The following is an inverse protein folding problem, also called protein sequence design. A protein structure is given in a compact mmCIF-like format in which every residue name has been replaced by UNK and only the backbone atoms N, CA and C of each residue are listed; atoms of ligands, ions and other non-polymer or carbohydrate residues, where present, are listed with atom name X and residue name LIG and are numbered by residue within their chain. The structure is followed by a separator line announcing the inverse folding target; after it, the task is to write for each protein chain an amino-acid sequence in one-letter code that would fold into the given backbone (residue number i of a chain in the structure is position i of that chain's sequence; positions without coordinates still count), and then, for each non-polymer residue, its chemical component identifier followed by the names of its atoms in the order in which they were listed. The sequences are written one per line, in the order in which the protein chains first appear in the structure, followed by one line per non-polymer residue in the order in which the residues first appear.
data_IF_872584390213
#
_entry.id   IF_872584390213
#
_cell.length_a   1.000
_cell.length_b   1.000
_cell.length_c   1.000
_cell.angle_alpha   90.00
_cell.angle_beta   90.00
_cell.angle_gamma   90.00
#
_symmetry.space_group_name_H-M   'P 1'
#
loop_
_entity.id
_entity.type
_entity.pdbx_description
1 polymer ?
#
# COMPACT_ATOMS: atom_id res chain seq x y z
N UNK A 1 28.33 12.16 40.38
CA UNK A 1 27.89 10.73 39.55
C UNK A 1 28.42 10.20 38.33
N UNK A 2 29.29 9.01 38.68
CA UNK A 2 30.17 8.34 37.91
C UNK A 2 29.51 7.93 36.52
N UNK A 3 29.68 8.42 35.48
CA UNK A 3 29.08 7.86 34.45
C UNK A 3 29.39 5.91 34.11
N UNK A 4 29.02 5.44 34.49
CA UNK A 4 29.23 3.91 34.08
C UNK A 4 29.57 4.12 32.88
N UNK A 5 30.60 3.48 32.62
CA UNK A 5 31.51 3.35 31.12
C UNK A 5 30.25 2.52 30.69
N UNK A 6 29.69 2.55 29.39
CA UNK A 6 29.37 1.79 28.59
C UNK A 6 29.93 0.56 28.37
N UNK A 7 29.69 -0.54 27.90
CA UNK A 7 30.61 -1.95 27.57
C UNK A 7 30.70 -1.11 25.93
N UNK A 8 31.86 -1.35 25.49
CA UNK A 8 32.34 -1.13 23.76
C UNK A 8 31.50 -2.17 23.13
N UNK A 9 31.56 -3.20 23.26
CA UNK A 9 30.64 -4.25 22.40
C UNK A 9 28.97 -3.93 22.20
N UNK A 10 28.53 -3.06 22.99
CA UNK A 10 27.18 -3.26 23.20
C UNK A 10 26.89 -1.17 22.10
N UNK A 11 28.22 -0.40 22.37
CA UNK A 11 28.20 0.41 21.66
C UNK A 11 28.24 0.14 20.25
N UNK A 12 29.25 -1.21 19.75
CA UNK A 12 29.93 -1.43 18.51
C UNK A 12 28.36 -1.75 17.97
N UNK A 13 27.37 -2.99 18.84
CA UNK A 13 26.40 -3.74 18.31
C UNK A 13 25.65 -2.52 18.24
N UNK A 14 24.90 -1.18 18.78
CA UNK A 14 24.42 -0.10 18.68
C UNK A 14 24.69 0.47 17.03
N UNK A 15 25.99 0.50 17.26
CA UNK A 15 26.01 1.22 15.83
C UNK A 15 26.01 0.49 14.37
N UNK A 16 25.98 -0.79 14.82
CA UNK A 16 25.74 -1.99 13.65
C UNK A 16 24.38 -1.91 13.20
N UNK A 17 23.71 -2.26 14.46
CA UNK A 17 21.72 -2.20 13.79
C UNK A 17 21.74 -0.70 13.89
N UNK A 18 22.31 0.56 14.09
CA UNK A 18 21.78 1.73 13.46
C UNK A 18 21.75 2.03 11.64
N UNK A 19 22.90 1.41 11.27
CA UNK A 19 23.35 1.10 10.43
C UNK A 19 22.84 0.19 9.34
N UNK A 20 22.43 -0.76 9.97
CA UNK A 20 21.46 -2.15 9.25
C UNK A 20 19.78 -1.56 8.87
N UNK A 21 19.26 -0.38 9.81
CA UNK A 21 18.24 -1.12 9.57
C UNK A 21 17.65 0.83 8.69
N UNK A 22 19.21 1.40 9.28
CA UNK A 22 18.57 2.66 7.55
C UNK A 22 18.86 2.02 6.71
N UNK A 23 19.89 0.74 6.44
CA UNK A 23 20.01 0.07 5.13
C UNK A 23 18.66 -0.64 5.00
N UNK A 24 18.27 -1.45 5.36
CA UNK A 24 17.01 -2.39 5.30
C UNK A 24 15.82 -1.31 5.21
N UNK A 25 15.43 -0.59 5.84
CA UNK A 25 14.23 0.49 5.73
C UNK A 25 14.18 1.29 4.55
N UNK A 26 15.34 1.30 3.95
CA UNK A 26 15.55 2.03 2.65
C UNK A 26 14.47 1.33 1.35
N UNK A 27 13.96 0.65 1.20
CA UNK A 27 13.06 0.18 0.60
C UNK A 27 11.84 -0.07 0.79
N UNK A 28 11.13 0.18 1.80
CA UNK A 28 9.89 0.13 2.78
C UNK A 28 9.64 1.89 2.38
N UNK A 29 8.30 2.28 2.25
CA UNK A 29 7.48 3.39 2.34
C UNK A 29 7.34 3.85 3.28
N UNK A 30 7.65 4.85 3.82
CA UNK A 30 7.36 5.39 5.23
C UNK A 30 6.11 5.78 5.47
N UNK A 31 4.72 6.22 4.11
CA UNK A 31 3.85 6.05 4.67
C UNK A 31 3.05 4.72 4.72
N UNK A 32 3.89 3.25 4.78
CA UNK A 32 3.05 2.33 5.69
C UNK A 32 3.11 2.54 6.93
N UNK A 33 4.19 2.96 7.41
CA UNK A 33 3.97 3.06 8.93
C UNK A 33 2.95 3.87 9.18
N UNK A 34 2.31 3.55 10.92
CA UNK A 34 1.23 4.32 11.41
C UNK A 34 1.08 5.87 11.33
N UNK A 35 2.97 6.09 12.00
CA UNK A 35 2.97 7.38 12.09
C UNK A 35 3.44 8.09 10.75
N UNK A 36 3.64 7.24 9.43
CA UNK A 36 4.00 8.39 8.40
C UNK A 36 5.55 8.55 8.34
N UNK A 37 6.08 8.04 9.14
CA UNK A 37 7.79 7.74 9.01
C UNK A 37 7.87 7.11 9.64
N UNK A 38 9.51 6.53 8.89
CA UNK A 38 10.20 5.42 8.94
C UNK A 38 10.53 4.77 10.95
N UNK A 39 10.68 3.99 11.39
CA UNK A 39 10.68 3.40 12.85
C UNK A 39 12.31 3.78 13.34
N UNK A 40 12.74 4.64 14.33
CA UNK A 40 13.72 4.74 14.79
C UNK A 40 14.39 3.58 15.36
N UNK A 41 15.78 3.75 15.35
CA UNK A 41 16.60 2.70 16.69
C UNK A 41 16.05 2.40 17.83
N UNK A 42 15.69 3.64 18.68
CA UNK A 42 14.89 3.96 19.72
C UNK A 42 13.44 3.25 19.66
N UNK A 43 12.90 3.45 18.74
CA UNK A 43 10.92 3.25 18.69
C UNK A 43 11.07 1.36 18.87
N UNK A 44 12.71 0.28 17.99
CA UNK A 44 12.74 -0.59 18.26
C UNK A 44 13.36 -0.82 19.65
N UNK A 45 14.41 -0.38 20.32
CA UNK A 45 15.26 -0.51 22.06
C UNK A 45 14.07 -0.23 22.95
N UNK A 46 12.81 0.71 22.83
CA UNK A 46 11.80 0.75 23.70
C UNK A 46 10.71 0.24 23.54
N UNK A 47 10.72 -0.76 22.27
CA UNK A 47 9.66 -1.91 22.16
C UNK A 47 8.00 -0.54 21.52
N UNK A 48 8.36 0.01 21.53
CA UNK A 48 7.20 0.98 20.78
C UNK A 48 6.39 0.71 19.40
N UNK A 49 5.68 -0.22 20.06
CA UNK A 49 4.57 -0.91 18.93
C UNK A 49 3.87 -0.26 17.19
N UNK A 50 3.42 0.84 18.47
CA UNK A 50 2.65 2.10 17.77
C UNK A 50 3.44 2.27 16.63
N UNK A 51 4.94 2.57 16.35
CA UNK A 51 6.06 2.75 15.67
C UNK A 51 6.19 1.90 14.60
N UNK A 52 6.01 0.79 14.43
CA UNK A 52 6.55 -0.54 13.52
C UNK A 52 5.61 -1.55 13.24
N UNK A 53 4.32 -1.64 14.52
CA UNK A 53 3.59 -2.78 14.16
C UNK A 53 2.29 -1.96 13.20
N UNK A 54 1.99 -2.70 12.18
CA UNK A 54 0.77 -2.66 11.35
C UNK A 54 -0.38 -3.27 12.11
N UNK A 55 -1.30 -2.97 12.01
CA UNK A 55 -2.59 -3.60 13.01
C UNK A 55 -3.21 -4.19 11.63
N UNK A 56 -3.41 -3.50 10.35
CA UNK A 56 -3.80 -4.75 9.03
C UNK A 56 -2.82 -5.49 8.67
N UNK A 57 -2.03 -6.03 9.03
CA UNK A 57 -1.31 -7.09 8.52
C UNK A 57 -0.89 -8.15 9.10
N UNK A 58 -1.24 -9.46 8.42
CA UNK A 58 -0.50 -10.77 8.84
C UNK A 58 0.59 -11.13 10.16
N UNK A 59 0.04 -11.03 11.48
CA UNK A 59 1.51 -11.40 12.08
C UNK A 59 2.45 -11.79 11.76
N UNK A 60 2.41 -12.89 10.71
CA UNK A 60 3.73 -13.63 10.23
C UNK A 60 4.71 -12.29 9.39
N UNK A 61 3.48 -11.41 8.57
CA UNK A 61 4.45 -10.21 8.03
C UNK A 61 4.75 -8.57 8.67
N UNK A 62 4.87 -8.99 9.93
CA UNK A 62 5.12 -7.92 10.87
C UNK A 62 6.79 -7.43 10.43
N UNK A 63 7.16 -6.20 10.76
CA UNK A 63 8.33 -5.74 10.88
C UNK A 63 9.77 -6.62 10.68
N UNK A 64 9.75 -7.54 11.27
CA UNK A 64 10.86 -8.62 12.24
C UNK A 64 11.21 -9.41 11.12
N UNK A 65 9.99 -10.04 10.35
CA UNK A 65 9.88 -10.69 9.19
C UNK A 65 10.49 -10.05 7.95
N UNK A 66 10.49 -9.13 7.79
CA UNK A 66 11.01 -8.35 6.60
C UNK A 66 12.40 -8.21 7.04
N UNK A 67 12.63 -7.54 8.22
CA UNK A 67 14.33 -7.50 8.65
C UNK A 67 15.00 -9.25 8.53
N UNK A 68 14.33 -9.89 9.33
CA UNK A 68 15.00 -11.11 9.56
C UNK A 68 15.44 -11.95 7.85
N UNK A 69 14.60 -11.53 6.86
CA UNK A 69 14.45 -12.33 5.76
C UNK A 69 14.71 -11.23 4.62
N UNK A 70 15.61 -10.11 4.79
CA UNK A 70 15.96 -8.87 3.80
C UNK A 70 16.59 -9.51 2.65
N UNK A 71 17.70 -10.59 2.49
CA UNK A 71 18.18 -10.73 1.53
C UNK A 71 16.92 -11.52 0.75
N UNK A 72 16.24 -12.11 1.06
CA UNK A 72 14.97 -12.84 0.39
C UNK A 72 14.24 -11.47 -0.67
N UNK A 73 14.18 -10.23 0.02
CA UNK A 73 13.34 -9.29 -0.78
C UNK A 73 14.65 -8.24 -1.51
N UNK A 74 15.83 -8.71 -1.26
CA UNK A 74 16.47 -7.92 -2.24
C UNK A 74 16.88 -9.14 -3.44
N UNK A 75 16.71 -10.06 -3.26
CA UNK A 75 16.64 -11.62 -4.39
C UNK A 75 15.00 -11.28 -5.11
N UNK A 76 14.11 -10.47 -4.23
CA UNK A 76 12.92 -10.07 -5.15
C UNK A 76 12.96 -9.14 -6.23
N UNK A 77 13.68 -8.34 -5.73
CA UNK A 77 14.13 -6.76 -6.18
C UNK A 77 13.15 -5.49 -5.75
N UNK A 78 12.70 -6.21 -4.63
CA UNK A 78 11.40 -5.79 -3.28
C UNK A 78 9.99 -5.70 -4.74
N UNK A 79 9.69 -6.74 -5.55
CA UNK A 79 8.28 -6.73 -6.78
C UNK A 79 8.08 -8.37 -6.20
N UNK A 80 7.13 -7.86 -6.37
CA UNK A 80 6.06 -9.42 -6.18
C UNK A 80 6.31 -10.31 -7.16
N UNK A 81 6.31 -11.79 -7.10
CA UNK A 81 6.80 -12.66 -7.62
C UNK A 81 5.39 -13.71 -7.62
N UNK A 82 4.72 -14.26 -8.55
CA UNK A 82 4.02 -15.18 -8.55
C UNK A 82 4.23 -16.50 -8.71
N UNK A 83 5.05 -16.77 -9.27
CA UNK A 83 5.81 -18.22 -10.36
C UNK A 83 7.20 -18.37 -9.86
N UNK A 84 7.62 -17.36 -9.37
CA UNK A 84 9.14 -17.40 -8.93
C UNK A 84 9.62 -16.95 -7.32
N UNK A 85 10.32 -17.54 -6.66
CA UNK A 85 10.95 -17.15 -5.33
C UNK A 85 9.83 -17.48 -4.39
N UNK A 86 10.06 -16.96 -3.12
CA UNK A 86 9.63 -17.55 -1.80
C UNK A 86 7.99 -16.66 -1.59
N UNK A 87 6.90 -17.69 -1.17
CA UNK A 87 5.25 -16.56 -1.90
C UNK A 87 5.16 -15.68 -0.37
N UNK A 88 5.43 -16.42 0.73
CA UNK A 88 5.56 -15.33 2.07
C UNK A 88 6.52 -14.18 1.70
N UNK A 89 7.29 -13.93 0.94
CA UNK A 89 8.12 -12.82 0.68
C UNK A 89 7.65 -11.96 -0.22
N UNK A 90 6.55 -12.80 -1.55
CA UNK A 90 5.82 -11.88 -2.39
C UNK A 90 4.44 -10.77 -1.63
N UNK A 91 3.85 -12.05 -0.62
CA UNK A 91 2.91 -11.89 0.17
C UNK A 91 3.32 -10.50 1.16
N UNK A 92 4.49 -10.57 1.99
CA UNK A 92 5.02 -9.23 2.47
C UNK A 92 5.25 -8.02 1.74
N UNK A 93 5.66 -7.94 -0.03
CA UNK A 93 5.75 -7.08 -0.59
C UNK A 93 4.59 -6.70 -0.60
N UNK A 94 3.20 -7.14 -0.74
CA UNK A 94 2.34 -6.51 -1.08
C UNK A 94 1.73 -6.07 0.00
N UNK A 95 1.42 -6.33 1.10
CA UNK A 95 1.45 -5.73 2.24
C UNK A 95 2.28 -4.41 2.68
N UNK A 96 3.54 -4.54 2.92
CA UNK A 96 3.93 -3.46 2.86
C UNK A 96 4.44 -2.82 1.78
N UNK A 97 3.33 -2.71 0.62
CA UNK A 97 3.76 -1.97 -0.58
C UNK A 97 4.67 -1.41 -1.31
N UNK A 98 5.70 -2.46 -1.21
CA UNK A 98 7.11 -1.71 -1.92
C UNK A 98 7.14 -2.07 -3.41
N UNK A 99 5.88 -2.71 -3.95
CA UNK A 99 5.98 -3.27 -5.50
C UNK A 99 4.49 -1.95 -6.10
N UNK A 100 4.82 -0.95 -6.32
CA UNK A 100 3.67 0.16 -6.92
C UNK A 100 2.78 -0.38 -7.82
N UNK A 101 2.98 -1.80 -8.44
CA UNK A 101 2.25 -2.74 -9.39
C UNK A 101 1.16 -3.78 -8.52
N UNK A 102 1.72 -4.18 -7.36
CA UNK A 102 0.90 -5.16 -6.69
C UNK A 102 1.21 -4.69 -5.25
N UNK A 103 0.22 -3.87 -4.93
CA UNK A 103 -0.18 -3.24 -3.44
C UNK A 103 -1.66 -3.27 -3.29
N UNK A 104 -2.24 -3.38 -2.22
CA UNK A 104 -3.27 -2.41 -1.85
C UNK A 104 -3.43 -0.90 -1.64
N UNK A 105 -1.98 -0.47 -2.21
CA UNK A 105 -1.84 0.95 -2.01
C UNK A 105 -2.83 1.75 -2.72
N UNK A 106 -3.83 2.93 -2.04
CA UNK A 106 -4.95 4.11 -2.45
C UNK A 106 -3.77 5.10 -2.70
N UNK A 107 -2.08 5.21 -2.83
CA UNK A 107 -1.50 5.90 -3.22
C UNK A 107 -0.80 5.87 -4.88
N UNK A 108 -0.62 4.39 -5.12
CA UNK A 108 -0.13 3.59 -6.20
C UNK A 108 -1.22 3.50 -7.32
N UNK A 109 -0.91 5.01 -8.30
CA UNK A 109 -1.50 4.93 -9.44
C UNK A 109 -2.27 3.57 -10.02
N UNK A 110 -0.94 2.80 -10.45
CA UNK A 110 -1.10 1.69 -11.25
C UNK A 110 -2.52 0.92 -10.25
N UNK A 111 -2.21 0.86 -8.92
CA UNK A 111 -2.95 -0.06 -7.95
C UNK A 111 -4.93 1.10 -8.40
N UNK A 112 -4.65 2.15 -8.50
CA UNK A 112 -5.90 2.88 -8.43
C UNK A 112 -6.71 2.68 -9.52
N UNK A 113 -5.79 2.91 -10.90
CA UNK A 113 -6.44 2.28 -12.27
C UNK A 113 -6.95 0.76 -12.46
N UNK A 114 -6.22 -0.11 -11.74
CA UNK A 114 -6.66 -1.06 -11.52
C UNK A 114 -8.39 -1.35 -11.28
N UNK A 115 -8.36 -0.68 -10.05
CA UNK A 115 -9.17 -0.63 -9.03
C UNK A 115 -10.69 0.08 -9.66
N UNK A 116 -10.09 1.29 -10.14
CA UNK A 116 -10.66 2.10 -11.37
C UNK A 116 -11.91 1.05 -12.27
N UNK A 117 -11.24 0.19 -12.80
CA UNK A 117 -11.32 -1.08 -13.74
C UNK A 117 -12.29 -1.51 -13.08
N UNK A 118 -11.91 -2.42 -12.32
CA UNK A 118 -12.76 -3.64 -11.41
C UNK A 118 -14.20 -2.95 -11.16
N UNK A 119 -14.57 -1.90 -10.48
CA UNK A 119 -15.67 -0.92 -10.35
C UNK A 119 -16.20 -0.83 -11.38
N UNK A 120 -15.40 -0.71 -12.85
CA UNK A 120 -16.51 0.47 -13.86
C UNK A 120 -17.60 -1.22 -14.46
N UNK A 121 -16.15 -2.32 -14.59
CA UNK A 121 -16.86 -3.60 -15.47
C UNK A 121 -17.94 -3.69 -14.27
N UNK A 122 -17.54 -3.90 -12.54
CA UNK A 122 -18.78 -4.39 -11.94
C UNK A 122 -20.04 -3.77 -12.46
N UNK A 123 -19.96 -2.64 -12.17
CA UNK A 123 -21.20 -1.59 -12.87
C UNK A 123 -22.00 -2.32 -14.35
N UNK A 124 -20.77 -2.62 -15.15
CA UNK A 124 -21.27 -2.55 -16.52
C UNK A 124 -22.21 -3.77 -16.67
N UNK A 125 -23.51 -3.01 -17.46
CA UNK A 125 -24.48 -4.43 -17.86
C UNK A 125 -24.33 -5.05 -18.75
N UNK A 126 -23.43 -5.52 -19.19
CA UNK A 126 -22.43 -6.09 -20.20
C UNK A 126 -21.27 -6.79 -20.01
N UNK A 127 -20.34 -6.98 -18.56
CA UNK A 127 -19.22 -7.21 -18.33
C UNK A 127 -18.88 -8.49 -19.00
N UNK A 128 -19.12 -9.38 -19.43
CA UNK A 128 -18.47 -10.47 -20.97
C UNK A 128 -17.96 -10.34 -21.82
N UNK A 129 -18.70 -9.32 -22.03
CA UNK A 129 -18.13 -8.16 -23.79
C UNK A 129 -16.29 -7.92 -23.10
N UNK A 130 -16.35 -7.71 -22.14
CA UNK A 130 -14.53 -7.39 -21.94
C UNK A 130 -13.82 -7.89 -21.22
N UNK A 131 -14.47 -8.69 -19.93
CA UNK A 131 -13.81 -10.05 -19.33
C UNK A 131 -14.40 -11.24 -19.44
N UNK A 132 -13.44 -12.36 -19.27
CA UNK A 132 -14.45 -13.74 -18.76
C UNK A 132 -15.03 -13.67 -17.36
N UNK A 133 -15.82 -14.69 -17.14
CA UNK A 133 -16.28 -14.97 -15.63
C UNK A 133 -15.42 -15.07 -14.68
N UNK A 134 -14.15 -15.55 -14.92
CA UNK A 134 -13.11 -15.47 -13.97
C UNK A 134 -12.24 -14.63 -13.56
N UNK A 135 -12.26 -13.64 -14.77
CA UNK A 135 -11.56 -12.39 -14.70
C UNK A 135 -12.75 -11.27 -14.06
N UNK A 136 -13.81 -11.20 -14.09
CA UNK A 136 -14.92 -10.76 -13.57
C UNK A 136 -14.71 -11.01 -11.56
N UNK A 137 -14.66 -12.08 -11.01
CA UNK A 137 -14.70 -12.60 -10.14
C UNK A 137 -13.11 -12.37 -9.61
N UNK A 138 -12.18 -12.46 -9.91
CA UNK A 138 -10.64 -12.23 -9.97
C UNK A 138 -10.70 -10.53 -9.24
N UNK A 139 -11.70 -9.52 -10.29
CA UNK A 139 -11.46 -8.57 -10.42
C UNK A 139 -12.61 -7.70 -9.29
N UNK A 140 -13.43 -8.89 -8.74
CA UNK A 140 -14.10 -8.05 -7.42
C UNK A 140 -13.37 -8.87 -6.15
N UNK A 141 -12.89 -9.66 -6.48
CA UNK A 141 -11.76 -9.96 -4.87
C UNK A 141 -11.33 -9.05 -4.72
N UNK A 142 -10.15 -8.35 -5.38
CA UNK A 142 -9.76 -7.21 -5.32
C UNK A 142 -9.82 -6.40 -5.06
N UNK A 143 -11.45 -5.60 -5.45
CA UNK A 143 -12.36 -4.62 -4.85
C UNK A 143 -12.46 -4.27 -4.08
N UNK A 144 -13.02 -5.80 -3.55
CA UNK A 144 -13.63 -6.18 -2.06
C UNK A 144 -12.68 -6.37 -1.31
N UNK A 145 -11.36 -6.78 -1.57
CA UNK A 145 -9.78 -6.43 -0.56
C UNK A 145 -9.53 -5.45 -0.69
N UNK A 146 -9.12 -4.36 -1.51
CA UNK A 146 -9.03 -2.74 -1.25
C UNK A 146 -9.84 -1.94 -0.52
N UNK A 147 -11.04 -2.61 -0.77
CA UNK A 147 -12.51 -1.77 -0.13
C UNK A 147 -11.55 -2.20 1.83
N UNK A 148 -11.41 -3.55 1.44
CA UNK A 148 -11.59 -4.17 3.68
C UNK A 148 -10.22 -3.30 4.02
N UNK A 149 -9.58 -2.65 3.54
CA UNK A 149 -8.23 -2.31 3.70
C UNK A 149 -8.51 -1.25 4.36
N UNK A 150 -9.48 -0.41 4.08
CA UNK A 150 -9.86 1.11 4.65
C UNK A 150 -11.23 0.80 5.80
N UNK A 151 -11.73 -0.22 5.59
CA UNK A 151 -13.05 0.00 6.45
C UNK A 151 -12.65 -0.95 8.07
N UNK A 152 -11.64 -2.19 7.71
CA UNK A 152 -11.73 -2.66 9.03
C UNK A 152 -9.88 -3.06 9.59
N UNK A 153 -9.33 -2.19 10.31
CA UNK A 153 -8.54 -2.27 10.23
C UNK A 153 -7.68 -3.04 11.06
N UNK A 154 -8.53 -4.18 11.49
CA UNK A 154 -8.11 -5.19 12.51
C UNK A 154 -8.36 -6.38 11.52
N UNK A 155 -8.64 -6.71 10.51
CA UNK A 155 -8.61 -8.00 9.64
C UNK A 155 -8.43 -7.70 8.70
N UNK A 156 -7.56 -8.74 8.48
CA UNK A 156 -6.97 -9.11 6.66
C UNK A 156 -7.43 -10.23 5.78
N UNK A 157 -8.99 -10.70 5.95
CA UNK A 157 -8.76 -11.93 5.55
C UNK A 157 -9.28 -11.55 4.10
N UNK A 158 -10.10 -10.40 4.14
CA UNK A 158 -10.61 -10.73 2.37
C UNK A 158 -8.94 -10.07 1.61
N UNK A 159 -7.56 -9.33 2.22
CA UNK A 159 -6.84 -9.52 1.72
C UNK A 159 -6.37 -11.08 1.50
N UNK A 160 -6.31 -11.60 2.18
CA UNK A 160 -5.84 -12.92 1.93
C UNK A 160 -6.21 -14.03 1.25
N UNK A 161 -7.81 -13.65 0.62
CA UNK A 161 -8.51 -14.50 0.05
C UNK A 161 -8.29 -14.08 -0.88
N UNK A 162 -8.27 -12.83 -1.54
CA UNK A 162 -7.72 -12.31 -2.81
C UNK A 162 -6.31 -12.73 -3.33
N UNK A 163 -5.67 -12.47 -1.92
CA UNK A 163 -4.19 -12.99 -2.88
C UNK A 163 -3.81 -14.92 -2.89
N UNK A 164 -4.73 -15.42 -1.86
CA UNK A 164 -4.68 -16.72 -1.98
C UNK A 164 -5.37 -17.25 -4.13
N UNK A 165 -6.34 -16.51 -4.10
CA UNK A 165 -6.93 -16.28 -5.58
C UNK A 165 -6.10 -15.90 -6.11
N UNK A 166 -4.86 -15.01 -6.37
CA UNK A 166 -3.85 -13.98 -7.12
C UNK A 166 -2.53 -15.12 -7.14
N UNK A 167 -2.60 -15.76 -6.28
CA UNK A 167 -1.47 -17.22 -6.51
C UNK A 167 -1.87 -18.36 -7.11
N UNK A 168 -2.99 -18.78 -7.04
CA UNK A 168 -3.48 -19.97 -7.19
C UNK A 168 -3.68 -20.03 -9.11
N UNK A 169 -4.35 -18.37 -8.70
CA UNK A 169 -5.31 -17.98 -10.92
C UNK A 169 -4.61 -17.97 -11.55
N UNK A 170 -4.95 -17.33 -12.59
CA UNK A 170 -4.20 -17.21 -14.11
C UNK A 170 -3.95 -15.75 -14.06
N UNK A 171 -4.53 -14.68 -13.81
CA UNK A 171 -4.69 -13.65 -13.92
C UNK A 171 -3.81 -12.77 -12.64
N UNK A 172 -3.23 -11.58 -13.17
CA UNK A 172 -2.44 -10.81 -12.85
C UNK A 172 -3.18 -9.40 -12.78
N UNK A 173 -2.69 -8.40 -12.42
CA UNK A 173 -2.89 -6.76 -12.37
C UNK A 173 -2.34 -6.41 -13.51
N UNK A 174 -3.15 -5.35 -14.23
CA UNK A 174 -2.86 -4.51 -15.78
C UNK A 174 -1.81 -3.57 -15.26
N UNK A 175 -0.69 -4.30 -16.14
CA UNK A 175 0.23 -3.09 -15.91
C UNK A 175 -0.01 -1.59 -16.87
N UNK A 176 -0.28 -0.82 -17.05
CA UNK A 176 -0.50 0.38 -17.51
C UNK A 176 0.89 1.41 -18.24
N UNK A 177 1.12 0.94 -19.63
CA UNK A 177 2.61 1.58 -19.57
C UNK A 177 2.36 3.15 -19.98
N UNK A 178 3.45 3.86 -20.34
CA UNK A 178 3.46 5.16 -19.90
C UNK A 178 2.38 5.80 -21.07
N UNK A 179 2.07 5.38 -22.10
CA UNK A 179 1.12 5.76 -23.38
C UNK A 179 0.02 5.69 -22.54
N UNK A 180 -0.67 4.23 -22.41
CA UNK A 180 -1.86 3.76 -21.73
C UNK A 180 -2.36 4.46 -20.75
N UNK A 181 -1.25 4.43 -19.79
CA UNK A 181 -1.31 5.29 -18.42
C UNK A 181 -1.74 7.36 -18.58
N UNK A 182 -1.53 7.64 -19.76
CA UNK A 182 -1.58 8.98 -20.32
C UNK A 182 -3.14 9.16 -20.25
N UNK A 183 -3.31 7.95 -21.54
CA UNK A 183 -4.91 7.82 -21.64
C UNK A 183 -5.82 7.71 -20.87
N UNK A 184 -5.54 6.91 -20.25
CA UNK A 184 -5.98 6.63 -18.33
C UNK A 184 -6.83 7.44 -17.67
N UNK A 185 -5.68 8.46 -17.21
CA UNK A 185 -5.54 9.62 -17.13
C UNK A 185 -6.51 10.92 -17.30
N UNK A 186 -6.63 11.00 -18.72
CA UNK A 186 -7.42 11.87 -19.59
C UNK A 186 -8.64 11.16 -19.53
N UNK A 187 -9.11 9.94 -19.53
CA UNK A 187 -10.23 9.28 -19.64
C UNK A 187 -10.88 9.51 -18.10
N UNK A 188 -10.18 9.45 -16.87
CA UNK A 188 -10.58 9.34 -15.91
C UNK A 188 -10.93 11.16 -15.53
N UNK A 189 -10.17 12.53 -15.76
CA UNK A 189 -10.80 13.60 -16.48
C UNK A 189 -11.68 13.66 -16.74
N UNK A 190 -12.05 12.97 -17.69
CA UNK A 190 -13.56 12.89 -18.14
C UNK A 190 -15.00 12.66 -17.15
N UNK A 191 -14.76 11.50 -16.68
CA UNK A 191 -15.44 10.94 -15.97
C UNK A 191 -15.43 11.90 -14.56
N UNK A 192 -14.75 12.98 -14.57
CA UNK A 192 -14.68 13.80 -13.37
C UNK A 192 -16.36 14.67 -13.65
N UNK A 193 -16.71 15.03 -14.77
CA UNK A 193 -18.21 15.55 -14.87
C UNK A 193 -19.54 15.01 -14.50
N UNK A 194 -19.30 13.66 -14.51
CA UNK A 194 -20.08 12.93 -13.91
C UNK A 194 -20.07 12.08 -12.55
N UNK A 195 -19.31 12.20 -11.59
CA UNK A 195 -18.70 11.87 -10.37
C UNK A 195 -19.19 12.55 -9.18
N UNK A 196 -19.90 12.75 -8.69
CA UNK A 196 -20.37 13.77 -7.91
C UNK A 196 -19.63 13.96 -6.96
N UNK A 197 -18.95 14.72 -6.15
CA UNK A 197 -17.91 15.32 -5.26
C UNK A 197 -18.40 14.44 -3.70
N UNK A 198 -17.63 13.75 -3.61
CA UNK A 198 -17.95 13.38 -2.39
C UNK A 198 -18.72 13.83 -1.38
N UNK A 199 -19.74 13.28 -0.82
CA UNK A 199 -20.87 13.85 -0.33
C UNK A 199 -20.76 14.39 1.33
N UNK A 200 -19.76 13.94 1.62
CA UNK A 200 -19.28 13.62 2.88
C UNK A 200 -17.98 14.69 2.79
N UNK A 201 -17.94 15.71 3.27
CA UNK A 201 -17.15 16.36 4.67
C UNK A 201 -17.00 16.02 6.05
N UNK A 202 -16.04 14.62 5.87
CA UNK A 202 -16.61 14.04 7.69
C UNK A 202 -16.20 15.25 8.70
N UNK A 203 -16.87 15.30 9.97
CA UNK A 203 -16.25 16.53 10.74
C UNK A 203 -15.00 17.01 10.89
N UNK A 204 -14.90 18.40 10.87
CA UNK A 204 -13.37 18.66 10.97
C UNK A 204 -12.17 17.65 10.11
N UNK A 205 -11.72 18.26 8.40
CA UNK A 205 -10.95 18.12 7.74
C UNK A 205 -10.73 16.51 7.54
N UNK A 206 -11.16 15.38 7.92
CA UNK A 206 -10.78 14.11 8.07
C UNK A 206 -10.50 13.81 6.38
N UNK A 207 -10.12 13.42 5.72
CA UNK A 207 -10.22 12.87 4.43
C UNK A 207 -11.54 12.04 4.55
N UNK A 208 -12.20 12.26 3.00
CA UNK A 208 -13.53 11.52 2.77
C UNK A 208 -12.89 10.15 2.70
N UNK A 209 -12.21 9.56 2.85
CA UNK A 209 -11.79 7.85 2.64
C UNK A 209 -11.41 7.27 4.47
N UNK A 210 -11.43 8.34 5.55
CA UNK A 210 -11.78 7.67 6.77
C UNK A 210 -13.06 7.92 7.48
N UNK A 211 -13.86 8.41 6.66
CA UNK A 211 -15.07 8.32 7.04
C UNK A 211 -15.86 6.63 7.04
N UNK A 212 -15.14 5.72 5.44
CA UNK A 212 -15.32 4.72 5.45
C UNK A 212 -15.30 3.43 6.38
N UNK A 213 -14.67 3.98 7.22
CA UNK A 213 -14.46 3.06 8.66
C UNK A 213 -15.50 3.24 9.42
N UNK A 214 -16.62 3.66 9.19
CA UNK A 214 -17.49 4.07 10.27
C UNK A 214 -18.70 3.23 9.50
N UNK A 215 -18.52 2.84 8.35
CA UNK A 215 -19.74 2.30 7.93
C UNK A 215 -20.48 1.18 8.14
N UNK A 216 -21.41 0.79 7.61
CA UNK A 216 -21.24 -1.11 7.74
C UNK A 216 -20.88 -1.44 6.51
N UNK A 217 -20.26 -3.28 6.91
CA UNK A 217 -19.61 -3.58 5.63
C UNK A 217 -20.77 -4.04 4.73
N UNK A 218 -22.50 -4.01 4.62
CA UNK A 218 -23.74 -3.95 4.33
C UNK A 218 -23.35 -3.03 3.21
N UNK A 219 -23.00 -1.66 3.60
CA UNK A 219 -23.14 -0.63 2.81
C UNK A 219 -21.96 -0.61 2.21
N UNK A 220 -20.73 -1.00 2.54
CA UNK A 220 -19.63 -1.03 1.60
C UNK A 220 -19.56 -1.77 0.10
N UNK A 221 -20.62 -3.15 0.45
CA UNK A 221 -20.80 -3.99 -0.27
C UNK A 221 -21.54 -3.47 -1.54
N UNK A 222 -22.55 -2.55 -1.16
CA UNK A 222 -23.70 -1.69 -2.17
C UNK A 222 -23.01 -0.71 -2.46
N UNK A 223 -22.65 0.16 -2.23
CA UNK A 223 -22.04 1.25 -2.21
C UNK A 223 -20.61 1.57 -2.56
N UNK A 224 -19.34 0.45 -1.99
CA UNK A 224 -18.39 0.49 -2.34
C UNK A 224 -17.39 0.99 -3.78
N UNK A 225 -17.83 0.56 -4.68
CA UNK A 225 -17.44 0.95 -6.16
C UNK A 225 -17.77 2.30 -6.16
N UNK A 226 -18.91 2.75 -5.99
CA UNK A 226 -19.07 4.07 -6.19
C UNK A 226 -18.53 5.27 -5.32
N UNK A 227 -17.97 4.40 -3.85
CA UNK A 227 -17.34 5.71 -3.32
C UNK A 227 -15.29 5.65 -4.03
N UNK A 228 -14.78 3.93 -4.41
CA UNK A 228 -13.73 4.16 -4.79
C UNK A 228 -13.76 4.94 -6.34
N UNK A 229 -14.40 4.79 -6.88
CA UNK A 229 -14.73 5.59 -8.32
C UNK A 229 -14.05 7.19 -7.67
N UNK A 230 -15.46 7.60 -6.61
CA UNK A 230 -15.40 9.03 -6.18
C UNK A 230 -13.89 9.40 -5.33
N UNK A 231 -13.17 8.04 -4.77
CA UNK A 231 -11.83 8.37 -4.40
C UNK A 231 -10.95 8.68 -5.63
N UNK A 232 -10.90 8.20 -6.79
CA UNK A 232 -9.80 8.17 -7.68
C UNK A 232 -9.92 8.93 -8.13
N UNK A 233 -10.89 9.65 -8.59
CA UNK A 233 -11.51 11.16 -9.22
C UNK A 233 -10.76 11.93 -8.43
N UNK A 234 -11.25 12.17 -7.11
CA UNK A 234 -10.53 13.47 -6.13
C UNK A 234 -9.26 13.76 -5.88
N UNK A 235 -8.27 12.19 -6.05
CA UNK A 235 -7.07 12.07 -5.82
C UNK A 235 -6.34 12.36 -7.58
N UNK A 236 -7.22 12.05 -8.28
CA UNK A 236 -6.53 12.47 -10.09
C UNK A 236 -6.65 14.18 -10.00
N UNK A 237 -7.70 14.89 -9.58
CA UNK A 237 -7.95 15.97 -9.61
C UNK A 237 -7.01 16.92 -8.29
N UNK A 238 -7.05 16.58 -7.29
CA UNK A 238 -5.43 16.71 -6.63
C UNK A 238 -4.00 16.37 -7.39
N UNK A 239 -4.08 15.75 -7.65
CA UNK A 239 -2.90 14.90 -8.14
C UNK A 239 -1.65 15.87 -8.08
N UNK A 240 -1.95 17.03 -9.24
CA UNK A 240 -0.68 17.86 -9.37
C UNK A 240 0.29 18.29 -7.91
N UNK A 241 -1.14 18.53 -7.04
CA UNK A 241 -0.80 19.06 -5.32
C UNK A 241 0.00 17.70 -4.50
N UNK A 242 -0.73 16.28 -4.72
CA UNK A 242 -0.41 15.17 -4.20
C UNK A 242 1.16 14.15 -4.70
N UNK A 243 1.43 14.46 -5.91
CA UNK A 243 2.72 14.05 -6.41
C UNK A 243 3.41 15.31 -6.21
N UNK A 244 3.30 16.58 -6.11
CA UNK A 244 3.94 17.46 -5.85
C UNK A 244 4.18 17.26 -4.16
N UNK A 245 3.57 16.82 -3.00
CA UNK A 245 3.49 16.71 -1.55
C UNK A 245 3.99 15.33 -1.20
N UNK A 246 4.10 14.43 -1.90
CA UNK A 246 4.61 13.09 -2.05
C UNK A 246 6.37 13.38 -2.56
N UNK A 247 6.67 13.84 -3.17
CA UNK A 247 8.08 14.34 -3.73
C UNK A 247 8.26 15.53 -2.92
N UNK A 248 7.29 16.41 -2.52
CA UNK A 248 8.13 17.05 -1.42
C UNK A 248 8.07 16.06 -0.11
N UNK A 249 7.20 16.10 0.27
CA UNK A 249 7.34 14.79 1.69
C UNK A 249 8.52 14.11 1.49
N UNK A 250 8.21 13.17 0.57
CA UNK A 250 10.11 12.23 0.52
C UNK A 250 10.89 12.84 0.39
N UNK A 251 11.19 14.27 -0.03
CA UNK A 251 12.23 15.37 -0.71
C UNK A 251 12.26 16.46 0.74
N UNK A 252 11.18 16.41 1.29
CA UNK A 252 11.24 17.36 2.63
C UNK A 252 12.13 15.97 3.87
N UNK A 253 11.41 15.12 3.63
CA UNK A 253 12.00 13.58 4.67
C UNK A 253 13.46 13.40 4.18
N UNK A 254 13.91 14.03 3.17
CA UNK A 254 14.81 14.26 2.44
C UNK A 254 15.85 15.12 2.58
N UNK A 255 15.04 15.99 3.27
CA UNK A 255 15.92 17.54 3.35
C UNK A 255 16.05 17.62 4.76
N UNK A 256 14.93 17.51 5.56
CA UNK A 256 14.92 17.39 6.93
C UNK A 256 15.61 16.32 7.49
N UNK A 257 15.81 15.30 6.50
CA UNK A 257 16.86 13.83 7.29
C UNK A 257 17.95 14.28 6.14
N UNK A 258 18.34 15.62 5.94
CA UNK A 258 19.64 15.86 5.14
C UNK A 258 20.24 15.07 4.48
N UNK A 259 19.76 14.14 3.22
CA UNK A 259 19.72 13.16 2.59
C UNK A 259 20.24 13.61 1.27
N UNK A 260 20.98 14.24 1.18
CA UNK A 260 22.72 14.20 0.37
C UNK A 260 23.57 13.22 0.89
N UNK A 261 23.80 13.98 2.36
CA UNK A 261 25.01 13.35 3.21
C UNK A 261 24.76 13.37 4.52
N UNK A 262 24.13 14.25 5.57
CA UNK A 262 23.98 14.91 6.61
C UNK A 262 22.49 13.90 7.51
N UNK A 263 21.47 13.47 7.52
CA UNK A 263 20.42 13.10 8.07
C UNK A 263 20.08 11.95 8.23
N UNK A 264 21.38 10.80 8.27
CA UNK A 264 22.05 9.96 9.05
C UNK A 264 22.52 10.26 10.17
N UNK A 265 22.71 11.47 10.33
CA UNK A 265 23.32 11.93 11.71
C UNK A 265 22.40 11.72 12.46
N UNK A 266 20.92 12.07 12.49
CA UNK A 266 19.99 12.07 13.80
C UNK A 266 19.42 10.92 14.01
N UNK A 267 19.56 9.90 13.00
CA UNK A 267 18.41 8.67 13.45
C UNK A 267 19.23 7.99 14.40
N UNK A 268 20.22 8.39 15.45
CA UNK A 268 21.35 7.93 16.13
C UNK A 268 22.07 8.60 16.82
N UNK A 269 22.27 9.48 16.64
CA UNK A 269 23.34 10.82 17.13
C UNK A 269 22.71 11.32 18.35
N UNK A 270 21.75 11.20 18.83
CA UNK A 270 21.44 11.55 20.02
C UNK A 270 22.15 10.98 21.27
N UNK A 271 21.96 11.65 22.39
CA UNK A 271 22.51 11.29 23.72
C UNK A 271 22.64 9.69 23.38
N UNK A 272 23.86 9.30 23.41
CA UNK A 272 23.52 7.59 23.83
C UNK A 272 22.58 7.35 24.44
N UNK A 273 21.98 6.26 24.01
CA UNK A 273 20.72 5.60 24.76
C UNK A 273 20.84 5.17 25.98
N UNK A 274 20.30 5.73 27.03
CA UNK A 274 20.56 5.39 28.32
C UNK A 274 19.69 3.60 28.39
N UNK A 275 20.62 2.89 28.38
CA UNK A 275 19.72 1.49 28.30
C UNK A 275 20.06 0.42 27.83
N UNK A 276 21.69 0.37 27.04
CA UNK A 276 22.11 -0.54 25.89
C UNK A 276 22.27 -1.77 26.98
N UNK A 277 21.56 -3.00 26.70
CA UNK A 277 21.62 -3.94 27.59
C UNK A 277 21.96 -5.35 26.51
N UNK A 278 22.56 -5.99 26.85
CA UNK A 278 22.46 -8.01 26.04
C UNK A 278 20.83 -7.83 26.39
N UNK A 279 20.35 -7.79 27.10
CA UNK A 279 18.56 -8.37 26.98
C UNK A 279 17.88 -7.54 25.54
N UNK A 280 17.96 -6.66 25.41
CA UNK A 280 17.59 -5.49 24.60
C UNK A 280 17.88 -6.10 22.88
N UNK A 281 19.31 -6.25 22.83
CA UNK A 281 19.74 -7.04 21.78
C UNK A 281 19.53 -9.00 22.02
N UNK A 282 18.95 -9.21 22.55
CA UNK A 282 18.62 -10.68 22.69
C UNK A 282 17.33 -10.52 22.20
N UNK A 283 16.34 -9.07 21.43
CA UNK A 283 14.90 -9.51 21.71
C UNK A 283 14.77 -9.62 20.46
N UNK A 284 13.72 -10.42 19.78
CA UNK A 284 13.78 -10.84 18.46
C UNK A 284 13.83 -10.26 17.28
N UNK A 285 12.90 -9.00 17.28
CA UNK A 285 13.09 -8.06 16.78
C UNK A 285 14.10 -7.30 16.07
N UNK A 286 15.74 -7.05 17.16
CA UNK A 286 16.50 -6.44 17.48
C UNK A 286 17.77 -7.68 16.78
N UNK A 287 17.38 -8.94 16.90
CA UNK A 287 18.06 -10.57 16.60
C UNK A 287 17.55 -9.77 14.97
N UNK A 288 16.58 -9.93 14.61
CA UNK A 288 16.26 -9.86 12.89
C UNK A 288 17.04 -8.95 12.36
N UNK A 289 16.88 -7.75 12.86
CA UNK A 289 17.40 -6.30 12.77
C UNK A 289 19.10 -6.91 11.97
N UNK A 290 19.65 -7.26 13.13
CA UNK A 290 21.49 -7.44 13.32
C UNK A 290 21.62 -8.77 12.50
N UNK A 291 21.08 -9.69 11.98
CA UNK A 291 21.14 -10.74 10.83
C UNK A 291 21.40 -9.79 9.51
N UNK A 292 23.23 -10.02 9.28
CA UNK A 292 23.77 -9.75 7.99
C UNK A 292 23.73 -10.94 6.97
N UNK A 293 23.53 -10.45 5.86
CA UNK A 293 23.34 -11.14 4.77
C UNK A 293 24.50 -11.14 4.36
N UNK A 294 24.76 -12.84 3.40
CA UNK A 294 25.52 -12.79 2.83
C UNK A 294 25.79 -12.16 1.29
N UNK A 295 27.09 -11.66 0.72
CA UNK A 295 26.98 -10.89 -0.55
C UNK A 295 26.22 -11.56 -1.27
N UNK A 296 24.98 -11.38 -1.39
CA UNK A 296 24.14 -12.34 -2.84
C UNK A 296 24.70 -11.60 -4.18
N UNK A 297 25.37 -12.25 -4.75
CA UNK A 297 25.62 -11.65 -6.22
C UNK A 297 24.13 -12.73 -6.80
N UNK A 298 23.36 -11.49 -6.88
CA UNK A 298 21.89 -11.80 -7.42
C UNK A 298 21.25 -11.59 -8.77
N UNK A 299 21.42 -12.53 -10.14
CA UNK A 299 21.12 -12.18 -10.82
C UNK A 299 19.26 -11.77 -11.04
N UNK A 300 19.19 -10.55 -11.31
CA UNK A 300 17.80 -9.91 -11.31
C UNK A 300 16.86 -10.89 -12.48
N UNK A 301 16.12 -11.68 -12.02
CA UNK A 301 15.59 -12.23 -13.36
C UNK A 301 14.77 -11.68 -14.56
N UNK A 302 14.47 -11.93 -15.36
CA UNK A 302 13.91 -10.67 -16.54
C UNK A 302 12.04 -10.99 -15.96
N UNK A 303 11.84 -9.29 -15.98
CA UNK A 303 10.71 -9.31 -15.83
C UNK A 303 9.55 -10.11 -16.37
N UNK A 304 8.84 -11.24 -15.36
CA UNK A 304 7.64 -11.78 -16.46
C UNK A 304 6.40 -11.07 -17.23
N UNK A 305 6.21 -11.65 -18.44
CA UNK A 305 5.33 -10.75 -19.73
C UNK A 305 4.22 -10.36 -19.33
N UNK A 306 3.68 -9.10 -20.02
CA UNK A 306 2.56 -9.14 -19.95
C UNK A 306 0.95 -10.13 -20.01
N UNK A 307 1.18 -11.35 -19.95
CA UNK A 307 0.49 -12.23 -20.57
C UNK A 307 -0.69 -12.67 -19.63
N UNK A 308 -0.40 -12.44 -18.48
CA UNK A 308 -1.33 -12.43 -17.34
C UNK A 308 -2.53 -11.54 -16.92
N UNK A 309 -2.74 -10.53 -17.11
CA UNK A 309 -3.56 -9.27 -16.91
C UNK A 309 -4.86 -9.75 -17.07
N UNK A 310 -5.87 -9.15 -15.85
CA UNK A 310 -6.99 -9.92 -15.58
C UNK A 310 -7.83 -8.94 -17.12
N UNK A 311 -6.99 -7.88 -17.31
CA UNK A 311 -8.38 -7.55 -18.53
C UNK A 311 -6.81 -6.72 -19.57
N UNK A 312 -7.14 -6.78 -20.96
CA UNK A 312 -6.24 -5.81 -22.06
C UNK A 312 -6.69 -4.34 -21.44
N UNK A 313 -5.46 -3.79 -22.10
CA UNK A 313 -4.91 -2.30 -21.47
C UNK A 313 -6.01 -1.65 -22.43
N UNK A 314 -6.27 -1.69 -23.28
CA UNK A 314 -6.45 -1.16 -24.73
C UNK A 314 -8.26 -1.17 -24.43
N UNK A 315 -8.60 -2.52 -24.16
CA UNK A 315 -10.05 -2.73 -23.69
C UNK A 315 -10.39 -1.65 -22.56
N UNK A 316 -9.86 -1.69 -21.52
CA UNK A 316 -10.02 -0.98 -20.24
C UNK A 316 -10.31 0.16 -21.10
N UNK A 317 -9.25 0.84 -22.05
CA UNK A 317 -9.18 2.75 -22.59
C UNK A 317 -10.45 2.81 -23.24
N UNK A 318 -10.72 1.95 -23.89
CA UNK A 318 -12.08 1.88 -24.55
C UNK A 318 -13.32 2.01 -24.21
N UNK A 319 -13.09 0.88 -23.01
CA UNK A 319 -14.80 1.06 -21.95
C UNK A 319 -14.60 2.34 -21.20
N UNK A 320 -13.36 3.01 -20.49
CA UNK A 320 -13.37 4.44 -19.94
C UNK A 320 -14.60 5.13 -20.84
N UNK A 321 -13.89 5.38 -22.38
CA UNK A 321 -14.13 6.37 -23.07
C UNK A 321 -15.24 6.23 -23.84
N UNK A 322 -15.68 5.20 -23.99
CA UNK A 322 -17.00 4.40 -23.93
C UNK A 322 -18.13 4.48 -23.62
N UNK A 323 -17.93 4.83 -22.19
CA UNK A 323 -18.98 5.13 -21.25
C UNK A 323 -19.37 6.17 -21.28
N UNK A 324 -18.78 7.45 -21.91
CA UNK A 324 -19.63 9.02 -22.10
C UNK A 324 -21.61 8.44 -22.50
N UNK A 325 -21.12 7.87 -22.99
CA UNK A 325 -22.77 7.76 -23.31
C UNK A 325 -23.56 6.67 -22.44
N UNK A 326 -22.85 5.86 -21.28
CA UNK A 326 -24.06 4.81 -20.71
C UNK A 326 -23.18 5.73 -19.04
N UNK A 327 -22.90 6.58 -18.98
CA UNK A 327 -23.01 7.49 -17.67
C UNK A 327 -24.24 7.44 -17.02
N UNK A 328 -25.56 7.63 -17.76
CA UNK A 328 -26.57 7.76 -16.96
C UNK A 328 -27.28 6.61 -16.50
N UNK A 329 -26.54 5.46 -16.56
CA UNK A 329 -26.79 4.34 -14.94
C UNK A 329 -25.52 4.63 -13.75
N UNK A 330 -24.33 5.44 -13.84
CA UNK A 330 -24.01 5.67 -12.86
C UNK A 330 -24.70 6.95 -12.00
N UNK A 331 -25.17 7.91 -12.34
CA UNK A 331 -26.05 8.85 -12.02
C UNK A 331 -27.00 8.19 -11.37
N UNK A 332 -27.66 7.29 -11.58
CA UNK A 332 -28.73 6.42 -10.49
C UNK A 332 -27.95 5.18 -9.65
N UNK A 333 -26.56 4.99 -9.51
CA UNK A 333 -26.09 4.32 -8.54
C UNK A 333 -25.17 5.58 -7.47
N UNK A 334 -25.21 6.60 -7.94
CA UNK A 334 -24.51 7.99 -7.19
C UNK A 334 -25.82 8.53 -6.61
N UNK A 335 -27.37 8.61 -7.15
CA UNK A 335 -28.59 9.10 -6.41
C UNK A 335 -29.19 8.64 -5.51
N UNK A 336 -28.56 6.91 -5.61
CA UNK A 336 -28.76 5.91 -4.36
C UNK A 336 -28.12 5.89 -3.35
N UNK A 337 -26.96 6.89 -3.57
CA UNK A 337 -26.19 6.75 -2.11
C UNK A 337 -26.54 8.03 -1.50
N UNK A 338 -27.43 7.78 -1.30
CA UNK A 338 -28.39 9.23 -0.14
C UNK A 338 -27.56 8.59 1.96
N UNK A 339 -26.83 9.52 1.88
CA UNK A 339 -26.05 9.27 3.38
C UNK A 339 -27.13 9.44 4.62
N UNK A 340 -27.85 10.26 5.04
CA UNK A 340 -28.57 10.40 5.66
C UNK A 340 -29.24 9.72 6.11
N UNK A 341 -29.35 8.46 5.74
CA UNK A 341 -30.18 6.71 6.12
C UNK A 341 -29.05 6.18 6.68
N UNK A 342 -27.82 6.08 7.30
CA UNK A 342 -26.44 5.44 6.98
C UNK A 342 -25.86 5.61 8.78
N UNK A 343 -27.07 6.60 9.46
CA UNK A 343 -26.17 6.48 10.69
C UNK A 343 -27.21 5.78 11.62
N UNK A 344 -28.44 5.93 11.49
CA UNK A 344 -29.81 5.37 12.41
C UNK A 344 -29.81 3.68 12.60
N UNK A 345 -28.63 3.43 12.16
CA UNK A 345 -28.85 1.43 12.59
C UNK A 345 -26.99 1.35 13.60
N UNK A 346 -26.59 2.47 13.76
CA UNK A 346 -25.06 2.00 14.71
C UNK A 346 -25.28 2.30 16.04
N UNK A 347 -26.68 1.93 16.75
CA UNK A 347 -26.60 2.18 17.80
C UNK A 347 -26.72 0.26 18.39
#
# INVERSE_FOLDING_TARGET
MASAQQDPRLIALHEKAVRLLVHKLKCIPARVFPSGRKPTIIDIYENNVAAFHIPNFPPCYQLDFVLGNYHLFVAADFKVRKKEGDMNVSLAIWFWQMDQYHSFSRRHLQVRLNILMACIIGLSTEPHRYVTEDALEFSTALLDAWLWTVTRQDDYEKQEIFLTQWVNGPYDLMRFGKKARLEMCRAVKNLEKYVPDPQYAPPDNVPIWEGVKYVSPKFVKTFGPAWAIQHIVAVEKSGKKIDELGKTGEVEDALATGSFFAGFGSMGLGPEPSGLSLEVFGRPLVQALLHEEEDLDMAVPAEGGLGEAWMNPADAIEMVEGTSARYEGMKDLFSKVKWGEMTDNAA
#
